data_IF_190674861564
#
_entry.id   IF_190674861564
#
_cell.length_a   1.000
_cell.length_b   1.000
_cell.length_c   1.000
_cell.angle_alpha   90.00
_cell.angle_beta   90.00
_cell.angle_gamma   90.00
#
_symmetry.space_group_name_H-M   'P 1'
#
loop_
_entity.id
_entity.type
_entity.pdbx_description
1 polymer ?
#
# COMPACT_ATOMS: atom_id res chain seq x y z
N UNK A 1 -17.76 -7.57 2.63
CA UNK A 1 -16.86 -6.23 3.28
C UNK A 1 -15.37 -5.93 2.39
N UNK A 2 -15.07 -5.04 2.24
CA UNK A 2 -13.77 -4.64 1.63
C UNK A 2 -12.73 -4.43 2.49
N UNK A 3 -11.47 -5.17 2.24
CA UNK A 3 -10.44 -4.77 3.17
C UNK A 3 -10.08 -3.77 3.64
N UNK A 4 -10.27 -2.38 3.27
CA UNK A 4 -10.12 -1.46 3.51
C UNK A 4 -10.93 -1.12 4.93
N UNK A 5 -12.32 -1.77 4.90
CA UNK A 5 -13.37 -1.61 6.08
C UNK A 5 -12.79 -2.27 7.03
N UNK A 6 -12.72 -3.49 7.03
CA UNK A 6 -11.64 -4.58 8.23
C UNK A 6 -10.71 -3.60 8.82
N UNK A 7 -9.87 -3.09 8.47
CA UNK A 7 -8.45 -2.43 8.68
C UNK A 7 -9.03 -1.05 8.98
N UNK A 8 -9.87 -0.61 8.85
CA UNK A 8 -10.89 0.72 9.62
C UNK A 8 -9.64 2.18 8.53
N UNK A 9 -9.40 1.90 7.17
CA UNK A 9 -9.09 2.46 6.20
C UNK A 9 -10.06 3.44 5.71
N UNK A 10 -10.16 4.67 5.27
CA UNK A 10 -11.07 5.23 4.55
C UNK A 10 -10.37 6.37 3.34
N UNK A 11 -11.27 5.93 2.40
CA UNK A 11 -10.61 6.33 1.03
C UNK A 11 -11.71 7.85 0.35
N UNK A 12 -10.99 8.64 0.08
CA UNK A 12 -11.63 9.72 -0.49
C UNK A 12 -11.53 10.78 -1.32
N UNK A 13 -11.82 11.58 -1.98
CA UNK A 13 -11.29 11.90 -3.40
C UNK A 13 -11.30 13.52 -2.59
N UNK A 14 -10.34 14.50 -2.66
CA UNK A 14 -10.21 15.93 -2.37
C UNK A 14 -10.10 16.93 -3.33
N UNK A 15 -10.82 17.85 -3.62
CA UNK A 15 -10.35 19.04 -4.61
C UNK A 15 -9.37 19.46 -4.00
N UNK A 16 -8.01 19.67 -4.77
CA UNK A 16 -7.59 20.88 -4.23
C UNK A 16 -7.50 22.08 -4.19
N UNK A 17 -6.20 23.00 -4.06
CA UNK A 17 -6.78 24.33 -4.08
C UNK A 17 -6.54 25.07 -5.77
N UNK A 18 -6.27 24.08 -6.35
CA UNK A 18 -5.92 24.58 -8.03
C UNK A 18 -7.01 23.34 -8.73
N UNK A 19 -8.20 23.30 -8.24
CA UNK A 19 -8.98 22.21 -9.33
C UNK A 19 -8.25 20.98 -9.24
N UNK A 20 -7.38 20.31 -8.61
CA UNK A 20 -7.06 19.43 -8.81
C UNK A 20 -7.50 18.14 -7.82
N UNK A 21 -7.93 16.88 -8.95
CA UNK A 21 -8.22 16.08 -7.89
C UNK A 21 -7.35 14.94 -7.30
N UNK A 22 -7.20 15.29 -5.63
CA UNK A 22 -6.58 14.46 -5.42
C UNK A 22 -7.66 13.21 -4.61
N UNK A 23 -6.82 12.11 -4.15
CA UNK A 23 -6.96 10.78 -3.37
C UNK A 23 -6.57 11.14 -2.29
N UNK A 24 -7.09 11.00 -1.24
CA UNK A 24 -5.96 10.51 -0.12
C UNK A 24 -6.78 9.14 0.54
N UNK A 25 -5.74 8.19 1.40
CA UNK A 25 -6.03 7.07 1.99
C UNK A 25 -5.96 7.34 3.32
N UNK A 26 -6.64 7.15 4.56
CA UNK A 26 -6.82 8.00 5.52
C UNK A 26 -6.40 6.23 7.00
N UNK A 27 -5.84 6.72 7.55
CA UNK A 27 -5.71 5.08 8.51
C UNK A 27 -5.28 6.12 9.46
N UNK A 28 -5.90 7.08 9.87
CA UNK A 28 -5.81 7.15 11.76
C UNK A 28 -6.26 6.73 12.38
N UNK A 29 -7.72 6.15 11.96
CA UNK A 29 -8.99 5.24 12.59
C UNK A 29 -8.37 3.60 12.73
N UNK A 30 -7.41 3.12 12.03
CA UNK A 30 -6.68 2.21 11.80
C UNK A 30 -6.18 1.49 13.29
N UNK A 31 -5.94 0.31 13.77
CA UNK A 31 -5.71 -0.33 15.07
C UNK A 31 -4.28 -0.25 14.64
N UNK A 32 -3.36 -0.25 15.37
CA UNK A 32 -2.15 -0.81 15.65
C UNK A 32 -1.35 -0.24 14.79
N UNK A 33 -0.38 -1.68 13.78
CA UNK A 33 0.46 -1.08 13.09
C UNK A 33 0.30 -0.13 11.22
N UNK A 34 -1.24 -1.15 11.51
CA UNK A 34 -1.90 -0.71 10.27
C UNK A 34 -2.19 0.71 10.00
N UNK A 35 -1.70 1.38 10.71
CA UNK A 35 -1.72 3.20 10.86
C UNK A 35 -0.35 3.48 10.03
N UNK A 36 0.46 2.62 9.72
CA UNK A 36 1.32 2.64 8.57
C UNK A 36 1.55 2.77 7.65
N UNK A 37 -0.03 1.99 6.99
CA UNK A 37 -0.73 2.15 5.78
C UNK A 37 -0.92 3.11 4.96
N UNK A 38 -0.53 4.01 5.82
CA UNK A 38 -0.71 5.85 4.93
C UNK A 38 0.43 6.27 4.27
N UNK A 39 1.37 5.77 3.87
CA UNK A 39 2.15 5.55 2.98
C UNK A 39 1.75 5.18 1.75
N UNK A 40 0.78 4.19 1.36
CA UNK A 40 0.08 3.87 0.56
C UNK A 40 -0.40 4.81 -0.92
N UNK A 41 -0.84 6.01 0.28
CA UNK A 41 -1.35 7.44 -0.38
C UNK A 41 -0.79 7.93 -1.21
N UNK A 42 0.59 8.00 -1.01
CA UNK A 42 1.68 8.64 -1.85
C UNK A 42 2.55 8.07 -2.58
N UNK A 43 2.15 6.57 -3.08
CA UNK A 43 2.56 5.63 -3.90
C UNK A 43 1.99 6.33 -5.52
N UNK A 44 2.53 6.25 -6.56
CA UNK A 44 2.32 5.87 -8.23
C UNK A 44 1.88 5.05 -8.38
N UNK A 45 0.36 5.10 -9.28
CA UNK A 45 -0.13 3.82 -9.45
C UNK A 45 0.93 2.70 -10.39
N UNK A 46 1.94 3.06 -10.95
CA UNK A 46 2.86 2.13 -11.27
C UNK A 46 3.61 1.24 -10.06
N UNK A 47 3.51 1.80 -8.95
CA UNK A 47 4.44 1.21 -8.38
C UNK A 47 3.43 0.51 -7.22
N UNK A 48 2.41 0.67 -7.14
CA UNK A 48 0.96 0.19 -6.63
C UNK A 48 0.75 -1.07 -7.41
N UNK A 49 1.10 -0.91 -8.55
CA UNK A 49 0.79 -2.24 -9.77
C UNK A 49 2.34 -3.27 -9.58
N UNK A 50 3.02 -2.21 -9.74
CA UNK A 50 4.33 -3.28 -8.91
C UNK A 50 4.42 -4.35 -8.02
N UNK A 51 4.24 -3.75 -6.67
CA UNK A 51 3.85 -4.26 -5.47
C UNK A 51 2.99 -5.17 -5.78
N UNK A 52 2.19 -4.94 -6.31
CA UNK A 52 0.84 -6.18 -6.62
C UNK A 52 1.46 -7.18 -7.47
N UNK A 53 2.36 -6.82 -8.58
CA UNK A 53 3.04 -8.36 -8.73
C UNK A 53 3.93 -8.98 -8.00
N UNK A 54 4.40 -8.10 -7.30
CA UNK A 54 5.77 -8.81 -6.78
C UNK A 54 4.84 -9.70 -5.28
N UNK A 55 4.31 -9.45 -4.78
CA UNK A 55 3.09 -9.88 -3.67
C UNK A 55 2.96 -11.43 -4.67
N UNK A 56 2.01 -11.15 -5.88
CA UNK A 56 1.82 -12.48 -6.57
C UNK A 56 3.06 -13.77 -6.58
N UNK A 57 4.42 -12.79 -6.89
CA UNK A 57 5.36 -14.07 -7.41
C UNK A 57 5.58 -14.42 -6.43
N UNK A 58 5.71 -13.19 -5.08
CA UNK A 58 6.09 -13.87 -3.51
C UNK A 58 5.18 -15.39 -3.25
N UNK A 59 3.74 -15.17 -3.42
CA UNK A 59 2.62 -16.15 -3.36
C UNK A 59 2.82 -17.57 -4.15
N UNK A 60 3.69 -17.28 -4.88
CA UNK A 60 3.81 -18.26 -6.35
C UNK A 60 4.99 -19.24 -6.09
N UNK A 61 6.01 -18.44 -5.58
CA UNK A 61 7.49 -18.69 -4.87
C UNK A 61 7.81 -18.63 -6.66
N UNK A 62 7.66 -17.54 -7.33
CA UNK A 62 7.93 -17.46 -8.25
C UNK A 62 9.78 -16.03 -8.14
N UNK A 63 10.37 -15.54 -8.87
CA UNK A 63 11.54 -14.91 -8.37
C UNK A 63 10.87 -13.80 -8.87
N UNK A 64 11.25 -12.58 -7.99
CA UNK A 64 10.86 -11.01 -7.67
C UNK A 64 11.91 -10.57 -8.16
N UNK A 65 12.28 -8.80 -7.92
CA UNK A 65 13.05 -8.20 -7.69
C UNK A 65 13.22 -7.65 -6.35
N UNK A 66 13.98 -7.44 -5.66
CA UNK A 66 13.63 -7.00 -4.20
C UNK A 66 14.31 -5.63 -4.02
N UNK A 67 15.22 -5.27 -5.58
CA UNK A 67 15.58 -3.75 -5.42
C UNK A 67 14.43 -2.63 -5.37
N UNK A 68 13.46 -2.99 -6.21
CA UNK A 68 12.32 -2.40 -6.16
C UNK A 68 11.70 -0.97 -4.91
N UNK A 69 11.75 -2.18 -4.32
CA UNK A 69 11.54 -1.42 -2.74
C UNK A 69 12.85 -0.22 -2.27
N UNK A 70 13.81 -0.33 -2.74
CA UNK A 70 15.35 0.75 -2.89
C UNK A 70 15.39 1.62 -3.91
N UNK A 71 14.43 1.40 -4.99
CA UNK A 71 14.82 2.35 -5.92
C UNK A 71 13.33 3.19 -6.00
N UNK A 72 12.22 3.31 -5.53
CA UNK A 72 11.04 3.72 -5.40
C UNK A 72 11.02 5.00 -4.43
N UNK A 73 11.31 6.44 -4.71
CA UNK A 73 11.57 7.39 -3.91
C UNK A 73 10.31 7.03 -3.28
N UNK A 74 9.38 6.52 -2.97
CA UNK A 74 8.25 7.48 -1.95
C UNK A 74 8.30 6.29 -0.90
N UNK A 75 9.55 4.82 -1.08
CA UNK A 75 10.27 4.16 0.14
C UNK A 75 11.81 4.60 0.59
N UNK A 76 12.19 5.36 -0.04
CA UNK A 76 13.63 6.13 0.35
C UNK A 76 13.49 6.49 1.90
N UNK A 77 12.10 7.35 2.46
CA UNK A 77 11.52 7.78 3.67
C UNK A 77 11.59 6.82 4.92
N UNK A 78 10.96 5.37 4.36
CA UNK A 78 10.24 4.49 5.52
C UNK A 78 11.58 3.11 4.77
N UNK A 79 11.80 2.30 6.41
CA UNK A 79 12.46 1.29 6.04
C UNK A 79 11.11 -0.29 5.18
N UNK A 80 11.12 -0.42 4.08
CA UNK A 80 10.13 -1.19 3.44
C UNK A 80 10.48 -2.59 3.23
N UNK A 81 10.20 -3.90 3.85
CA UNK A 81 10.43 -4.94 3.34
C UNK A 81 9.43 -6.36 2.92
N UNK A 82 9.32 -7.20 2.66
CA UNK A 82 8.62 -8.34 2.51
C UNK A 82 9.85 -9.27 3.76
N UNK A 83 8.55 -9.36 4.64
CA UNK A 83 9.17 -10.58 5.31
C UNK A 83 8.01 -11.99 5.69
N UNK A 84 8.01 -12.50 4.98
CA UNK A 84 7.41 -13.63 4.62
C UNK A 84 6.51 -14.05 5.78
N UNK A 85 5.35 -14.04 6.09
CA UNK A 85 4.01 -13.77 5.16
C UNK A 85 3.49 -12.24 5.43
N UNK A 86 4.55 -11.04 5.94
CA UNK A 86 4.24 -9.79 6.11
C UNK A 86 4.54 -8.73 5.30
N UNK A 87 3.93 -7.76 5.32
CA UNK A 87 5.05 -6.51 4.45
C UNK A 87 5.12 -5.62 5.77
N UNK A 88 6.56 -5.67 6.09
CA UNK A 88 6.61 -4.39 7.30
C UNK A 88 7.42 -3.06 6.58
N UNK A 89 7.00 -2.02 7.67
CA UNK A 89 7.69 -0.80 7.76
C UNK A 89 8.12 -0.28 8.69
N UNK A 90 9.05 -0.05 8.81
CA UNK A 90 10.62 0.81 9.93
C UNK A 90 10.06 -0.35 10.70
N UNK A 91 10.54 -1.52 10.40
CA UNK A 91 11.01 -2.90 10.95
C UNK A 91 9.84 -3.11 11.66
N UNK A 92 8.55 -3.21 11.72
CA UNK A 92 7.06 -3.56 11.95
C UNK A 92 6.88 -4.02 11.27
N UNK A 93 6.22 -5.69 11.85
CA UNK A 93 5.44 -6.35 10.38
C UNK A 93 4.05 -5.63 10.67
N UNK A 94 3.85 -5.24 9.49
CA UNK A 94 2.20 -4.29 9.56
C UNK A 94 0.82 -5.63 8.87
N UNK A 95 1.38 -5.54 7.86
CA UNK A 95 0.27 -6.38 6.98
C UNK A 95 0.83 -7.35 6.60
N UNK A 96 -0.47 -8.18 6.66
CA UNK A 96 -0.11 -9.53 5.88
C UNK A 96 -0.29 -9.44 4.15
N UNK A 97 0.88 -10.33 3.53
CA UNK A 97 0.52 -10.09 2.34
C UNK A 97 -0.24 -10.13 1.63
N UNK A 98 -1.60 -11.01 1.72
CA UNK A 98 -2.75 -11.53 1.37
C UNK A 98 -3.32 -10.18 1.08
N UNK A 99 -3.51 -9.55 2.66
CA UNK A 99 -4.36 -8.46 3.01
C UNK A 99 -3.85 -6.70 2.28
N UNK A 100 -2.43 -6.92 2.40
CA UNK A 100 -2.04 -5.90 1.54
C UNK A 100 -2.54 -5.77 0.05
N UNK A 101 -2.49 -6.80 -0.67
CA UNK A 101 -2.55 -7.09 -2.09
C UNK A 101 -3.75 -7.07 -2.26
N UNK A 102 -4.97 -7.24 -1.65
CA UNK A 102 -6.55 -6.81 -1.44
C UNK A 102 -6.40 -5.04 -1.29
N UNK A 103 -5.76 -4.47 0.02
CA UNK A 103 -5.72 -3.06 -0.12
C UNK A 103 -5.44 -2.48 -1.30
N UNK A 104 -4.49 -2.75 -1.73
CA UNK A 104 -3.85 -1.88 -3.14
C UNK A 104 -4.48 -2.39 -4.37
N UNK A 105 -5.39 -3.42 -4.39
CA UNK A 105 -6.45 -3.29 -5.79
C UNK A 105 -7.64 -2.45 -5.35
N UNK A 106 -7.77 -2.36 -3.79
CA UNK A 106 -9.30 -1.50 -3.87
C UNK A 106 -8.79 -0.12 -3.89
N UNK A 107 -7.31 -0.21 -3.64
CA UNK A 107 -7.02 1.86 -3.64
C UNK A 107 -6.88 1.88 -4.80
N UNK A 108 -6.37 0.99 -5.94
CA UNK A 108 -6.03 1.40 -7.48
C UNK A 108 -7.49 1.45 -8.14
N UNK A 109 -7.93 0.65 -7.50
CA UNK A 109 -9.92 0.51 -8.30
C UNK A 109 -10.52 2.32 -8.03
N UNK A 110 -9.98 2.13 -6.82
CA UNK A 110 -10.81 3.78 -6.37
C UNK A 110 -9.78 4.86 -7.50
N UNK A 111 -8.82 4.96 -7.26
CA UNK A 111 -7.73 5.96 -7.50
C UNK A 111 -8.47 5.83 -9.84
N UNK A 112 -9.08 4.87 -10.43
CA UNK A 112 -9.86 5.00 -11.43
C UNK A 112 -10.98 5.28 -11.65
N UNK A 113 -11.79 5.54 -10.17
CA UNK A 113 -13.61 5.40 -10.85
C UNK A 113 -13.36 7.29 -10.65
#
# INVERSE_FOLDING_TARGET
MNKQDELNLKFYKKMGPFNELGYILDSSNAIGNYKRLNIIQFLPKIVITYLIDTINSIQNNQPYDPSFLNSAEEFSVFEVKFSNPYFSIDGHETIHMNDLKLVLQEWLSFRNS
#
